data_IF_230024696984
#
_entry.id   IF_230024696984
#
_cell.length_a   1.000
_cell.length_b   1.000
_cell.length_c   1.000
_cell.angle_alpha   90.00
_cell.angle_beta   90.00
_cell.angle_gamma   90.00
#
_symmetry.space_group_name_H-M   'P 1'
#
loop_
_entity.id
_entity.type
_entity.pdbx_description
1 polymer ?
#
# COMPACT_ATOMS: atom_id res chain seq x y z
N UNK A 1 -30.26 2.44 2.00
CA UNK A 1 -29.66 3.16 0.60
C UNK A 1 -28.47 2.25 0.57
N UNK A 2 -28.70 1.43 -0.03
CA UNK A 2 -27.30 0.08 -0.19
C UNK A 2 -26.01 1.19 -0.94
N UNK A 3 -25.25 1.76 -0.85
CA UNK A 3 -24.00 2.39 -1.60
C UNK A 3 -23.69 1.05 -2.67
N UNK A 4 -23.83 0.91 -3.57
CA UNK A 4 -22.58 -0.18 -4.79
C UNK A 4 -21.44 0.23 -4.51
N UNK A 5 -20.68 -0.50 -4.11
CA UNK A 5 -19.67 -0.44 -4.28
C UNK A 5 -19.31 -1.13 -5.87
N UNK A 6 -19.03 0.15 -6.36
CA UNK A 6 -18.63 0.14 -7.86
C UNK A 6 -17.22 0.14 -7.86
N UNK A 7 -16.47 -0.99 -8.37
CA UNK A 7 -15.12 -0.94 -8.39
C UNK A 7 -14.49 0.04 -9.46
N UNK A 8 -13.68 0.76 -8.95
CA UNK A 8 -13.51 1.69 -10.07
C UNK A 8 -12.00 1.47 -10.73
N UNK A 9 -12.02 0.94 -11.99
CA UNK A 9 -10.92 0.43 -12.63
C UNK A 9 -9.83 1.57 -12.81
N UNK A 10 -9.23 1.21 -12.13
CA UNK A 10 -7.72 2.46 -11.87
C UNK A 10 -7.19 2.26 -13.44
N UNK A 11 -6.70 3.34 -14.29
CA UNK A 11 -5.61 2.79 -15.36
C UNK A 11 -4.58 2.58 -14.90
N UNK A 12 -3.94 0.82 -14.96
CA UNK A 12 -2.67 0.98 -15.07
C UNK A 12 -1.45 1.92 -15.56
N UNK A 13 -1.78 2.87 -16.53
CA UNK A 13 -0.98 3.97 -16.74
C UNK A 13 -0.65 4.48 -15.65
N UNK A 14 -1.06 4.89 -15.05
CA UNK A 14 -1.12 5.90 -13.38
C UNK A 14 -0.07 5.17 -12.12
N UNK A 15 -0.01 3.69 -12.03
CA UNK A 15 0.81 3.48 -11.32
C UNK A 15 2.38 2.94 -11.60
N UNK A 16 3.31 3.76 -11.26
CA UNK A 16 4.82 3.22 -11.12
C UNK A 16 5.17 2.11 -10.30
N UNK A 17 5.49 1.48 -11.28
CA UNK A 17 6.15 0.30 -10.55
C UNK A 17 7.41 0.98 -10.19
N UNK A 18 7.12 -0.03 -8.58
CA UNK A 18 8.11 0.30 -7.13
C UNK A 18 8.79 -1.35 -7.17
N UNK A 19 10.27 -1.14 -7.21
CA UNK A 19 10.90 -2.25 -6.35
C UNK A 19 11.94 -2.02 -5.28
N UNK A 20 11.25 -3.29 -4.75
CA UNK A 20 12.60 -2.84 -3.27
C UNK A 20 13.39 -4.10 -2.97
N UNK A 21 14.63 -4.49 -2.94
CA UNK A 21 15.00 -5.87 -2.40
C UNK A 21 15.02 -6.75 -3.66
N UNK A 22 15.24 -6.17 -4.81
CA UNK A 22 14.33 -7.41 -6.17
C UNK A 22 13.22 -7.58 -6.51
N UNK A 23 12.44 -7.25 -5.39
CA UNK A 23 10.80 -7.60 -5.29
C UNK A 23 10.00 -6.31 -5.90
N UNK A 24 9.14 -7.07 -7.30
CA UNK A 24 7.73 -5.79 -7.17
C UNK A 24 7.04 -5.64 -6.05
N UNK A 25 7.07 -3.89 -5.64
CA UNK A 25 5.87 -3.96 -4.03
C UNK A 25 4.92 -2.93 -4.76
N UNK A 26 3.96 -2.71 -3.86
CA UNK A 26 3.07 -1.64 -3.64
C UNK A 26 3.07 -0.69 -2.26
N UNK A 27 3.48 0.60 -2.90
CA UNK A 27 3.12 1.51 -1.48
C UNK A 27 1.53 1.44 -0.84
N UNK A 28 1.78 1.90 0.45
CA UNK A 28 0.43 1.84 1.28
C UNK A 28 -0.25 3.21 0.23
N UNK A 29 0.24 3.82 0.08
CA UNK A 29 -0.74 5.43 -0.83
C UNK A 29 -1.25 4.71 -2.16
N UNK A 30 0.09 3.18 -2.78
CA UNK A 30 -0.54 2.88 -4.31
C UNK A 30 -1.87 2.35 -3.68
N UNK A 31 -2.03 1.51 -2.63
CA UNK A 31 -3.11 0.36 -2.33
C UNK A 31 -4.13 1.56 -1.84
N UNK A 32 -4.03 2.53 -1.65
CA UNK A 32 -4.75 3.25 -1.39
C UNK A 32 -5.47 4.00 -2.19
N UNK A 33 -4.96 4.73 -3.33
CA UNK A 33 -5.62 4.87 -4.47
C UNK A 33 -6.19 3.68 -5.30
N UNK A 34 -5.71 2.66 -5.09
CA UNK A 34 -5.78 1.52 -5.64
C UNK A 34 -7.33 0.94 -5.22
N UNK A 35 -7.89 1.28 -3.73
CA UNK A 35 -9.10 0.83 -3.07
C UNK A 35 -9.84 2.02 -2.84
N UNK A 36 -9.53 2.73 -3.58
CA UNK A 36 -10.67 4.42 -3.18
C UNK A 36 -10.55 4.60 -1.99
N UNK A 37 -10.06 4.26 -1.28
CA UNK A 37 -9.71 4.78 0.68
C UNK A 37 -8.71 5.18 0.74
N UNK A 38 -8.60 6.35 2.01
CA UNK A 38 -7.59 6.87 2.72
C UNK A 38 -6.72 6.02 3.23
N UNK A 39 -5.25 6.49 3.11
CA UNK A 39 -4.12 6.05 3.60
C UNK A 39 -3.98 5.49 4.56
N UNK A 40 -4.69 6.30 5.79
CA UNK A 40 -4.90 5.45 6.93
C UNK A 40 -5.91 4.79 6.97
N UNK A 41 -6.63 4.75 6.40
CA UNK A 41 -7.65 2.91 6.34
C UNK A 41 -6.79 1.66 6.06
N UNK A 42 -5.57 2.23 5.40
CA UNK A 42 -4.87 0.96 5.12
C UNK A 42 -3.85 0.47 6.10
N UNK A 43 -3.42 2.04 6.97
CA UNK A 43 -2.35 1.88 8.05
C UNK A 43 -3.26 0.82 9.18
N UNK A 44 -4.40 1.60 9.32
CA UNK A 44 -5.35 1.46 10.85
C UNK A 44 -5.78 -0.14 10.63
N UNK A 45 -6.17 -0.90 9.47
CA UNK A 45 -6.40 -2.18 8.91
C UNK A 45 -4.93 -3.36 9.22
N UNK A 46 -3.73 -2.71 8.85
CA UNK A 46 -2.72 -3.38 8.74
C UNK A 46 -2.55 -3.44 10.56
N UNK A 47 -2.39 -2.35 11.29
CA UNK A 47 -1.99 -2.50 12.52
C UNK A 47 -2.80 -3.37 12.96
N UNK A 48 -4.20 -3.29 12.86
CA UNK A 48 -5.02 -4.52 14.15
C UNK A 48 -5.14 -5.60 13.13
N UNK A 49 -4.85 -6.08 12.02
CA UNK A 49 -4.36 -7.53 11.77
C UNK A 49 -2.82 -7.32 11.50
N UNK A 50 -2.05 -6.73 12.23
CA UNK A 50 -0.24 -7.24 12.04
C UNK A 50 -0.28 -8.24 12.24
N UNK A 51 -0.52 -9.17 13.36
CA UNK A 51 -0.37 -10.39 13.55
C UNK A 51 -0.72 -11.97 12.40
N UNK A 52 -1.61 -11.29 11.11
CA UNK A 52 -1.89 -11.98 9.96
C UNK A 52 -0.53 -11.59 8.97
N UNK A 53 0.23 -10.64 8.86
CA UNK A 53 1.48 -10.73 7.77
C UNK A 53 2.64 -11.07 8.69
N UNK A 54 3.47 -11.10 7.62
CA UNK A 54 5.50 -11.70 8.24
C UNK A 54 5.87 -10.21 7.27
N UNK A 55 7.17 -9.60 8.16
CA UNK A 55 8.04 -8.91 7.40
C UNK A 55 8.43 -9.55 6.40
N UNK A 56 9.03 -9.17 5.46
CA UNK A 56 9.37 -9.39 4.12
C UNK A 56 8.60 -10.08 2.87
N UNK A 57 7.83 -11.07 3.58
CA UNK A 57 7.05 -11.83 2.79
C UNK A 57 5.86 -10.68 2.31
N UNK A 58 4.66 -10.29 3.31
CA UNK A 58 3.53 -9.71 2.87
C UNK A 58 3.89 -8.21 3.22
N UNK A 59 4.80 -7.45 3.74
CA UNK A 59 5.05 -6.17 3.79
C UNK A 59 6.54 -6.21 3.87
N UNK A 60 6.73 -4.73 3.74
CA UNK A 60 8.44 -4.44 3.73
C UNK A 60 8.03 -3.10 5.32
N UNK A 61 8.65 -2.71 6.28
CA UNK A 61 8.91 -1.94 6.81
C UNK A 61 9.65 -0.95 6.94
N UNK A 62 9.11 0.30 6.48
CA UNK A 62 10.77 1.37 6.17
C UNK A 62 10.59 2.45 7.20
N UNK A 63 11.45 2.26 7.69
CA UNK A 63 11.05 3.64 8.98
C UNK A 63 12.73 4.00 8.70
N UNK A 64 12.62 5.38 9.85
CA UNK A 64 14.18 6.15 9.99
C UNK A 64 14.68 6.31 8.69
N UNK A 65 15.96 6.27 8.37
CA UNK A 65 17.19 6.79 7.31
C UNK A 65 16.50 5.94 6.02
N UNK A 66 16.01 4.63 5.73
CA UNK A 66 15.38 4.05 4.68
C UNK A 66 14.56 4.88 4.12
N UNK A 67 13.14 5.33 4.92
CA UNK A 67 11.93 6.47 4.62
C UNK A 67 12.12 7.92 4.45
N UNK A 68 13.42 7.96 4.87
CA UNK A 68 14.35 9.39 4.12
C UNK A 68 14.87 9.19 2.93
N UNK A 69 15.71 7.86 2.55
CA UNK A 69 15.86 7.75 1.29
C UNK A 69 15.09 7.50 0.03
N UNK A 70 13.52 7.17 0.96
CA UNK A 70 12.22 7.25 -0.33
C UNK A 70 11.63 8.42 -0.63
N UNK A 71 11.56 9.10 0.06
CA UNK A 71 11.08 10.81 0.05
C UNK A 71 11.78 11.64 -0.59
N UNK A 72 13.25 11.06 -0.95
CA UNK A 72 14.39 12.53 -1.57
C UNK A 72 14.44 11.65 -3.43
#
# INVERSE_FOLDING_TARGET
MSKKNELVPISAKELQIVEYHGQRVVTTEQLAVGYGVDVKNIQNNFARNESRFSEGKHFFNVEGEELQQLKN
#
